data_IF_912802587018
#
_entry.id   IF_912802587018
#
_cell.length_a   1.000
_cell.length_b   1.000
_cell.length_c   1.000
_cell.angle_alpha   90.00
_cell.angle_beta   90.00
_cell.angle_gamma   90.00
#
_symmetry.space_group_name_H-M   'P 1'
#
loop_
_entity.id
_entity.type
_entity.pdbx_description
1 polymer ?
#
# COMPACT_ATOMS: atom_id res chain seq x y z
N UNK A 1 -36.61 -10.19 -56.14
CA UNK A 1 -35.34 -10.07 -56.31
C UNK A 1 -34.13 -10.53 -55.47
N UNK A 2 -33.69 -11.10 -56.11
CA UNK A 2 -32.53 -11.69 -55.15
C UNK A 2 -32.85 -12.72 -54.25
N UNK A 3 -32.69 -13.71 -54.24
CA UNK A 3 -32.07 -15.12 -54.10
C UNK A 3 -30.83 -15.00 -53.13
N UNK A 4 -30.54 -15.33 -51.68
CA UNK A 4 -29.06 -16.00 -51.47
C UNK A 4 -28.73 -17.92 -51.81
N UNK A 5 -27.56 -17.89 -52.38
CA UNK A 5 -27.25 -19.14 -53.00
C UNK A 5 -27.21 -20.39 -52.22
N UNK A 6 -27.35 -21.18 -53.16
CA UNK A 6 -27.12 -22.81 -52.43
C UNK A 6 -25.61 -22.95 -52.71
N UNK A 7 -24.73 -23.25 -51.27
CA UNK A 7 -23.44 -24.08 -51.21
C UNK A 7 -23.82 -24.95 -50.83
N UNK A 8 -23.92 -25.89 -51.43
CA UNK A 8 -23.59 -27.65 -51.37
C UNK A 8 -21.79 -28.06 -51.46
N UNK A 9 -21.81 -28.81 -50.47
CA UNK A 9 -20.59 -29.51 -50.32
C UNK A 9 -20.80 -30.97 -49.61
N UNK A 10 -20.94 -31.72 -50.09
CA UNK A 10 -20.74 -33.12 -49.76
C UNK A 10 -19.22 -33.68 -49.57
N UNK A 11 -18.70 -34.48 -48.06
CA UNK A 11 -18.11 -35.34 -47.92
C UNK A 11 -18.29 -35.79 -46.78
N UNK A 12 -18.05 -37.52 -46.98
CA UNK A 12 -18.49 -38.82 -46.27
C UNK A 12 -17.53 -38.56 -44.73
N UNK A 13 -18.15 -39.43 -43.70
CA UNK A 13 -17.46 -39.34 -42.79
C UNK A 13 -17.42 -39.57 -41.52
N UNK A 14 -18.23 -41.25 -41.39
CA UNK A 14 -18.82 -41.82 -40.34
C UNK A 14 -19.42 -41.41 -38.90
N UNK A 15 -20.36 -40.80 -39.04
CA UNK A 15 -21.22 -40.99 -37.76
C UNK A 15 -21.50 -42.21 -36.84
N UNK A 16 -20.28 -43.00 -35.76
CA UNK A 16 -20.67 -43.29 -34.88
C UNK A 16 -21.53 -43.07 -33.81
N UNK A 17 -22.78 -43.83 -33.68
CA UNK A 17 -23.70 -43.30 -32.48
C UNK A 17 -23.60 -44.23 -31.64
N UNK A 18 -22.70 -43.69 -31.09
CA UNK A 18 -22.22 -44.17 -29.51
C UNK A 18 -23.44 -43.32 -28.65
N UNK A 19 -24.94 -43.80 -28.89
CA UNK A 19 -25.98 -44.04 -27.88
C UNK A 19 -26.04 -44.83 -27.10
N UNK A 20 -24.87 -45.67 -26.36
CA UNK A 20 -25.22 -45.97 -25.27
C UNK A 20 -25.32 -45.35 -23.95
N UNK A 21 -27.05 -46.06 -23.72
CA UNK A 21 -27.84 -44.79 -22.78
C UNK A 21 -26.46 -45.56 -21.51
N UNK A 22 -25.88 -44.25 -20.48
CA UNK A 22 -26.00 -44.33 -18.84
C UNK A 22 -26.54 -45.44 -18.27
N UNK A 23 -27.34 -45.82 -18.81
CA UNK A 23 -28.02 -46.96 -17.41
C UNK A 23 -27.10 -48.34 -18.05
N UNK A 24 -26.62 -48.56 -19.17
CA UNK A 24 -26.24 -49.83 -19.46
C UNK A 24 -24.55 -50.42 -18.52
N UNK A 25 -23.81 -48.64 -18.52
CA UNK A 25 -22.47 -48.91 -17.56
C UNK A 25 -22.94 -49.10 -16.45
N UNK A 26 -24.34 -49.09 -15.69
CA UNK A 26 -24.51 -48.86 -14.79
C UNK A 26 -24.81 -50.65 -14.19
N UNK A 27 -25.62 -51.23 -14.83
CA UNK A 27 -25.72 -52.89 -14.86
C UNK A 27 -24.25 -53.90 -14.74
N UNK A 28 -23.79 -53.42 -15.63
CA UNK A 28 -22.00 -53.83 -15.59
C UNK A 28 -21.55 -54.08 -14.74
N UNK A 29 -21.83 -53.00 -13.82
CA UNK A 29 -20.72 -52.76 -12.74
C UNK A 29 -21.50 -53.44 -10.99
N UNK A 30 -22.75 -53.46 -10.94
CA UNK A 30 -23.06 -53.74 -10.19
C UNK A 30 -23.56 -55.90 -10.23
N UNK A 31 -23.43 -55.99 -11.64
CA UNK A 31 -23.14 -57.64 -11.68
C UNK A 31 -22.13 -58.21 -11.76
N UNK A 32 -20.60 -57.57 -11.68
CA UNK A 32 -19.51 -58.13 -11.31
C UNK A 32 -18.77 -57.80 -10.18
N UNK A 33 -19.59 -57.33 -8.86
CA UNK A 33 -19.22 -57.13 -7.57
C UNK A 33 -19.48 -58.47 -6.86
N UNK A 34 -18.79 -59.49 -6.73
CA UNK A 34 -19.06 -60.42 -5.91
C UNK A 34 -19.28 -59.99 -4.33
N UNK A 35 -20.83 -60.66 -3.42
CA UNK A 35 -21.20 -60.10 -2.62
C UNK A 35 -20.09 -60.49 -1.66
N UNK A 36 -18.94 -59.46 -1.46
CA UNK A 36 -17.93 -59.37 -0.30
C UNK A 36 -17.57 -58.01 0.12
N UNK A 37 -16.97 -57.86 1.55
CA UNK A 37 -16.49 -56.60 2.14
C UNK A 37 -15.98 -55.36 1.13
N UNK A 38 -15.53 -55.93 0.45
CA UNK A 38 -14.78 -54.94 -0.06
C UNK A 38 -16.14 -53.91 -1.49
N UNK A 39 -17.47 -54.40 -1.66
CA UNK A 39 -18.40 -53.67 -2.10
C UNK A 39 -19.07 -52.73 -1.42
N UNK A 40 -19.71 -53.13 0.26
CA UNK A 40 -19.55 -52.11 1.30
C UNK A 40 -18.34 -51.13 1.12
N UNK A 41 -17.26 -51.48 1.20
CA UNK A 41 -16.21 -50.19 1.29
C UNK A 41 -16.44 -49.24 0.61
N UNK A 42 -15.80 -49.36 -0.84
CA UNK A 42 -16.34 -49.13 -1.88
C UNK A 42 -17.45 -47.99 -2.24
N UNK A 43 -18.65 -48.43 -1.60
CA UNK A 43 -19.63 -48.01 -0.99
C UNK A 43 -19.70 -46.61 -0.70
N UNK A 44 -19.20 -47.02 1.30
CA UNK A 44 -19.07 -46.07 1.76
C UNK A 44 -17.71 -45.00 1.70
N UNK A 45 -16.68 -45.59 0.37
CA UNK A 45 -15.85 -44.32 -0.09
C UNK A 45 -16.55 -43.24 -0.89
N UNK A 46 -17.30 -43.88 -1.54
CA UNK A 46 -17.94 -42.94 -3.05
C UNK A 46 -18.96 -41.83 -1.78
N UNK A 47 -19.17 -42.40 -1.02
CA UNK A 47 -20.41 -41.38 0.34
C UNK A 47 -19.79 -40.21 0.42
N UNK A 48 -18.39 -40.71 1.14
CA UNK A 48 -17.43 -39.61 2.01
C UNK A 48 -17.27 -38.91 0.83
N UNK A 49 -16.81 -39.18 -0.33
CA UNK A 49 -16.11 -38.26 -1.53
C UNK A 49 -17.70 -37.36 -1.72
N UNK A 50 -18.55 -37.96 -1.68
CA UNK A 50 -19.45 -37.12 -2.12
C UNK A 50 -20.12 -35.99 -1.38
N UNK A 51 -19.94 -36.25 0.01
CA UNK A 51 -19.57 -35.55 1.79
C UNK A 51 -18.34 -34.24 1.53
N UNK A 52 -17.60 -34.83 1.34
CA UNK A 52 -16.59 -33.70 1.18
C UNK A 52 -16.96 -32.38 -0.16
N UNK A 53 -17.19 -33.23 -1.64
CA UNK A 53 -17.86 -32.24 -2.18
C UNK A 53 -19.01 -31.29 -2.23
N UNK A 54 -19.84 -32.14 -1.75
CA UNK A 54 -21.42 -31.42 -0.70
C UNK A 54 -20.66 -30.49 -0.08
N UNK A 55 -19.62 -30.65 1.23
CA UNK A 55 -19.43 -29.57 2.39
C UNK A 55 -18.59 -28.12 1.39
N UNK A 56 -17.55 -28.93 0.89
CA UNK A 56 -17.24 -27.69 -0.36
C UNK A 56 -17.57 -26.83 -1.19
N UNK A 57 -18.35 -27.10 -1.78
CA UNK A 57 -19.93 -26.17 -2.31
C UNK A 57 -20.64 -25.84 -1.20
N UNK A 58 -20.97 -26.67 -0.13
CA UNK A 58 -21.58 -25.56 1.31
C UNK A 58 -20.54 -24.09 1.44
N UNK A 59 -19.20 -24.85 1.84
CA UNK A 59 -18.43 -23.80 2.61
C UNK A 59 -17.90 -22.70 1.50
N UNK A 60 -17.70 -22.90 0.24
CA UNK A 60 -17.56 -22.03 -0.89
C UNK A 60 -18.90 -20.96 -1.09
N UNK A 61 -19.79 -21.34 -1.37
CA UNK A 61 -21.04 -21.03 -1.25
C UNK A 61 -21.30 -20.01 0.16
N UNK A 62 -20.79 -20.18 1.11
CA UNK A 62 -21.35 -19.86 2.41
C UNK A 62 -20.02 -18.73 2.46
N UNK A 63 -18.81 -18.45 1.73
CA UNK A 63 -17.82 -17.60 1.74
C UNK A 63 -18.06 -16.51 0.74
N UNK A 64 -18.48 -17.03 -0.71
CA UNK A 64 -19.35 -16.18 -1.54
C UNK A 64 -20.30 -15.35 -1.50
N UNK A 65 -21.04 -16.15 -0.33
CA UNK A 65 -22.29 -15.28 0.05
C UNK A 65 -21.83 -13.95 1.42
N UNK A 66 -21.07 -14.32 2.07
CA UNK A 66 -20.09 -13.55 2.94
C UNK A 66 -19.32 -12.62 2.18
N UNK A 67 -18.88 -13.13 1.31
CA UNK A 67 -17.95 -11.68 0.63
C UNK A 67 -18.96 -10.83 -0.25
N UNK A 68 -20.09 -11.39 -0.83
CA UNK A 68 -21.28 -10.31 -0.98
C UNK A 68 -21.91 -9.53 0.03
N UNK A 69 -22.19 -9.76 1.47
CA UNK A 69 -22.49 -8.84 1.93
C UNK A 69 -21.34 -8.01 2.87
N UNK A 70 -20.29 -8.30 3.03
CA UNK A 70 -19.17 -7.05 3.21
C UNK A 70 -18.50 -6.88 1.89
N UNK A 71 -19.37 -6.52 0.79
CA UNK A 71 -18.22 -5.71 -0.70
C UNK A 71 -16.93 -6.40 -0.68
N UNK A 72 -16.21 -7.46 -0.14
CA UNK A 72 -15.14 -7.56 -0.45
C UNK A 72 -14.61 -8.38 -1.31
N UNK A 73 -15.72 -9.06 -2.47
CA UNK A 73 -15.81 -10.11 -3.49
C UNK A 73 -14.84 -9.09 -4.68
N UNK A 74 -14.82 -7.69 -4.76
CA UNK A 74 -14.45 -7.56 -6.04
C UNK A 74 -12.56 -7.23 -6.26
N UNK A 75 -12.77 -7.16 -4.81
CA UNK A 75 -10.72 -7.18 -3.80
C UNK A 75 -9.70 -8.74 -4.32
N UNK A 76 -10.67 -9.35 -3.64
CA UNK A 76 -10.59 -10.97 -3.83
C UNK A 76 -10.78 -11.28 -5.23
N UNK A 77 -11.60 -11.11 -6.44
CA UNK A 77 -11.48 -11.61 -7.97
C UNK A 77 -10.75 -10.77 -8.77
N UNK A 78 -9.98 -9.69 -8.27
CA UNK A 78 -9.52 -9.34 -8.70
C UNK A 78 -8.01 -9.72 -8.76
N UNK A 79 -7.71 -9.56 -7.80
CA UNK A 79 -6.40 -10.52 -6.97
C UNK A 79 -6.01 -11.62 -7.69
N UNK A 80 -7.22 -12.38 -7.57
CA UNK A 80 -7.29 -13.79 -8.27
C UNK A 80 -6.84 -13.68 -10.02
N UNK A 81 -7.84 -13.11 -10.76
CA UNK A 81 -8.32 -12.83 -11.75
C UNK A 81 -6.69 -12.56 -12.92
N UNK A 82 -5.71 -11.19 -11.64
CA UNK A 82 -4.47 -10.79 -12.05
C UNK A 82 -3.77 -11.82 -12.44
N UNK A 83 -3.26 -12.85 -11.25
CA UNK A 83 -2.70 -13.43 -10.70
C UNK A 83 -2.64 -15.53 -11.58
N UNK A 84 -3.69 -15.25 -12.67
CA UNK A 84 -3.71 -16.48 -13.49
C UNK A 84 -3.37 -16.18 -15.24
N UNK A 85 -3.33 -14.39 -15.56
CA UNK A 85 -2.66 -14.22 -16.85
C UNK A 85 -1.40 -14.31 -17.16
N UNK A 86 -0.98 -15.04 -16.19
CA UNK A 86 0.92 -14.85 -15.96
C UNK A 86 1.60 -15.81 -16.41
N UNK A 87 0.95 -16.80 -15.93
CA UNK A 87 1.63 -18.31 -15.51
C UNK A 87 1.27 -19.58 -16.49
N UNK A 88 1.97 -20.78 -16.95
CA UNK A 88 1.31 -22.02 -17.28
C UNK A 88 0.76 -22.99 -16.37
N UNK A 89 -0.48 -23.12 -16.36
CA UNK A 89 -1.11 -23.48 -15.65
C UNK A 89 -1.13 -24.62 -14.43
N UNK A 90 -0.22 -25.97 -14.73
CA UNK A 90 -0.97 -27.21 -14.05
C UNK A 90 0.12 -27.53 -12.93
N UNK A 91 1.93 -26.92 -13.10
CA UNK A 91 2.91 -27.27 -12.51
C UNK A 91 2.86 -25.77 -11.42
N UNK A 92 2.26 -24.85 -11.45
CA UNK A 92 2.28 -24.10 -10.31
C UNK A 92 0.72 -23.71 -9.76
N UNK A 93 -0.20 -24.67 -10.27
CA UNK A 93 -1.73 -24.69 -9.36
C UNK A 93 -1.34 -25.26 -8.14
N UNK A 94 -0.16 -26.42 -7.85
CA UNK A 94 -0.11 -27.04 -7.05
C UNK A 94 0.93 -26.48 -5.67
N UNK A 95 1.97 -25.86 -6.06
CA UNK A 95 2.69 -25.15 -5.46
C UNK A 95 1.89 -23.68 -5.05
N UNK A 96 1.22 -23.43 -5.85
CA UNK A 96 0.68 -22.13 -5.82
C UNK A 96 -0.69 -22.07 -4.53
N UNK A 97 -1.68 -22.71 -4.91
CA UNK A 97 -2.70 -23.51 -4.02
C UNK A 97 -2.07 -23.42 -2.50
N UNK A 98 -1.18 -24.42 -2.52
CA UNK A 98 -0.20 -24.33 -1.20
C UNK A 98 0.39 -23.47 -0.82
N UNK A 99 1.08 -21.70 -1.52
CA UNK A 99 1.07 -20.68 -1.32
C UNK A 99 0.28 -19.60 -1.51
N UNK A 100 -1.29 -20.31 -1.80
CA UNK A 100 -1.94 -18.99 -1.57
C UNK A 100 -2.99 -19.29 -0.12
N UNK A 101 -2.64 -20.70 0.05
CA UNK A 101 -3.44 -21.22 1.65
C UNK A 101 -2.49 -20.35 2.90
N UNK A 102 -1.16 -20.48 2.42
CA UNK A 102 -0.33 -20.05 3.31
C UNK A 102 -0.25 -18.13 3.65
N UNK A 103 -0.79 -17.76 2.48
CA UNK A 103 -0.51 -16.61 2.46
C UNK A 103 -2.31 -15.63 2.74
N UNK A 104 -3.16 -16.66 3.01
CA UNK A 104 -4.42 -16.50 3.41
C UNK A 104 -4.05 -17.00 4.86
N UNK A 105 -3.47 -17.81 5.67
CA UNK A 105 -3.54 -17.95 6.97
C UNK A 105 -2.13 -17.40 7.81
N UNK A 106 -1.15 -16.80 6.86
CA UNK A 106 -0.09 -16.13 7.75
C UNK A 106 0.21 -15.42 6.52
N UNK A 107 -0.73 -14.21 6.57
CA UNK A 107 -0.46 -12.48 6.00
C UNK A 107 0.98 -11.98 6.17
N UNK A 108 1.32 -12.54 7.12
CA UNK A 108 2.80 -11.99 7.56
C UNK A 108 4.07 -12.93 6.50
N UNK A 109 3.82 -13.55 5.49
CA UNK A 109 4.48 -13.78 4.92
C UNK A 109 4.56 -13.52 3.86
N UNK A 110 3.24 -12.80 3.30
CA UNK A 110 3.26 -11.80 2.35
C UNK A 110 4.25 -10.35 2.35
N UNK A 111 4.43 -9.92 3.66
CA UNK A 111 5.49 -9.32 3.88
C UNK A 111 6.79 -9.78 3.75
N UNK A 112 7.52 -10.90 4.32
CA UNK A 112 8.38 -11.74 3.70
C UNK A 112 8.70 -11.88 2.53
N UNK A 113 7.84 -12.23 1.45
CA UNK A 113 7.49 -12.72 0.21
C UNK A 113 8.13 -11.67 -0.78
N UNK A 114 7.25 -10.66 -0.83
CA UNK A 114 7.68 -9.42 -1.50
C UNK A 114 8.53 -8.89 -1.34
N UNK A 115 8.99 -8.84 -0.04
CA UNK A 115 10.85 -8.63 0.60
C UNK A 115 11.47 -9.67 -0.16
N UNK A 116 11.49 -9.36 -1.74
CA UNK A 116 13.23 -9.73 -2.56
C UNK A 116 14.04 -10.36 -1.53
N UNK A 117 14.71 -11.35 -1.47
CA UNK A 117 15.59 -12.20 -0.79
C UNK A 117 16.81 -11.24 -0.38
N UNK A 118 16.34 -10.32 0.37
CA UNK A 118 17.02 -9.61 1.80
C UNK A 118 18.10 -9.94 2.31
N UNK A 119 19.28 -10.94 1.66
CA UNK A 119 20.38 -11.29 2.68
C UNK A 119 21.25 -10.05 2.76
N UNK A 120 21.17 -9.36 4.04
CA UNK A 120 22.23 -8.98 4.96
C UNK A 120 22.07 -7.35 5.00
N UNK A 121 20.88 -6.88 5.54
CA UNK A 121 20.51 -5.31 5.77
C UNK A 121 19.70 -5.80 7.87
N UNK A 122 20.98 -5.32 8.27
CA UNK A 122 20.31 -5.31 10.13
C UNK A 122 19.37 -4.34 10.12
N UNK A 123 17.97 -5.27 10.42
CA UNK A 123 16.93 -4.33 10.77
C UNK A 123 16.60 -4.24 12.17
N UNK A 124 16.91 -2.68 12.48
CA UNK A 124 16.94 -2.08 13.53
C UNK A 124 15.48 -2.14 14.07
N UNK A 125 15.44 -2.48 15.67
CA UNK A 125 14.24 -2.59 16.10
C UNK A 125 13.68 -1.28 16.46
N UNK A 126 12.40 -1.01 15.52
CA UNK A 126 11.36 0.71 15.01
C UNK A 126 10.49 0.73 16.01
N UNK A 127 11.29 1.75 16.86
CA UNK A 127 10.71 2.92 17.60
C UNK A 127 9.80 3.29 16.61
N UNK A 128 8.12 3.53 16.48
CA UNK A 128 7.45 3.93 15.74
C UNK A 128 6.82 5.36 16.49
N UNK A 129 7.36 6.51 15.55
CA UNK A 129 7.29 7.78 15.63
C UNK A 129 6.02 8.77 14.76
N UNK A 130 5.39 9.43 14.96
CA UNK A 130 4.40 10.54 14.26
C UNK A 130 2.79 10.64 14.81
N UNK A 131 2.33 10.66 13.89
CA UNK A 131 0.26 10.81 14.38
C UNK A 131 -0.22 9.73 14.04
N UNK A 132 -0.96 8.85 15.05
CA UNK A 132 -1.82 8.15 15.22
C UNK A 132 -2.92 8.46 15.62
N UNK A 133 -4.46 7.93 14.57
CA UNK A 133 -5.67 8.35 15.14
C UNK A 133 -5.93 6.55 15.33
N UNK A 134 -6.31 6.39 17.46
CA UNK A 134 -6.19 5.66 17.79
C UNK A 134 -8.28 5.13 17.48
N UNK A 135 -8.87 5.84 17.90
CA UNK A 135 -10.13 5.93 18.03
C UNK A 135 -10.83 7.13 17.39
N UNK A 136 -12.22 7.11 16.77
CA UNK A 136 -12.76 7.78 15.78
C UNK A 136 -14.58 7.40 15.92
N UNK A 137 -14.79 7.83 16.78
CA UNK A 137 -16.37 8.12 17.19
C UNK A 137 -17.07 9.27 16.49
N UNK A 138 -18.61 9.14 16.57
CA UNK A 138 -19.42 9.78 16.99
C UNK A 138 -20.26 9.84 17.69
N UNK A 139 -20.26 11.10 17.85
CA UNK A 139 -21.16 11.33 19.75
C UNK A 139 -22.47 10.65 19.96
N UNK A 140 -23.53 10.36 18.45
CA UNK A 140 -24.99 9.88 18.42
C UNK A 140 -24.56 9.22 17.02
N UNK A 141 -25.07 7.93 17.23
CA UNK A 141 -25.70 7.08 16.28
C UNK A 141 -26.22 7.52 15.03
N UNK A 142 -27.24 8.68 15.04
CA UNK A 142 -28.58 8.73 13.66
C UNK A 142 -28.89 10.04 13.92
N UNK A 143 -28.10 10.90 13.36
CA UNK A 143 -28.18 12.61 13.51
C UNK A 143 -29.73 13.35 12.47
N UNK A 144 -30.71 13.86 13.13
CA UNK A 144 -31.47 14.66 12.24
C UNK A 144 -30.96 15.36 10.88
N UNK A 145 -31.59 15.90 9.71
CA UNK A 145 -30.79 16.78 8.54
C UNK A 145 -30.79 18.32 9.27
N UNK A 146 -31.28 18.52 9.87
CA UNK A 146 -30.90 19.92 10.93
C UNK A 146 -30.27 19.62 12.26
N UNK A 147 -29.66 18.83 12.45
CA UNK A 147 -29.10 18.94 13.99
C UNK A 147 -27.59 18.79 13.63
N UNK A 148 -26.67 19.34 14.44
CA UNK A 148 -24.89 19.77 14.22
C UNK A 148 -25.02 17.90 14.59
N UNK A 149 -24.00 17.43 13.49
CA UNK A 149 -23.08 16.46 13.78
C UNK A 149 -21.71 16.63 14.31
N UNK A 150 -21.47 15.69 15.55
CA UNK A 150 -20.23 15.79 16.35
C UNK A 150 -19.42 14.32 16.06
N UNK A 151 -17.94 14.61 15.80
CA UNK A 151 -17.09 13.49 15.61
C UNK A 151 -16.08 13.72 16.41
N UNK A 152 -15.63 12.76 17.62
CA UNK A 152 -14.59 12.85 18.39
C UNK A 152 -13.37 11.73 17.69
N UNK A 153 -12.41 12.21 18.18
CA UNK A 153 -11.42 11.25 17.76
C UNK A 153 -9.86 11.41 18.51
N UNK A 154 -9.63 10.17 19.26
CA UNK A 154 -8.52 10.47 20.01
C UNK A 154 -6.95 10.03 19.47
N UNK A 155 -6.29 10.92 19.35
CA UNK A 155 -5.26 11.06 18.29
C UNK A 155 -3.77 10.59 19.53
N UNK A 156 -3.05 9.67 19.22
CA UNK A 156 -1.95 9.79 19.85
C UNK A 156 -0.81 9.83 18.91
N UNK A 157 0.33 11.08 19.60
CA UNK A 157 1.42 11.46 18.69
C UNK A 157 2.99 10.93 19.51
N UNK A 158 3.97 10.77 19.08
CA UNK A 158 5.08 10.35 19.45
C UNK A 158 6.23 10.78 18.84
N UNK A 159 7.10 12.04 19.60
CA UNK A 159 7.62 12.77 18.56
C UNK A 159 9.33 12.23 18.50
N UNK A 160 9.80 12.26 17.86
CA UNK A 160 11.78 11.76 17.88
C UNK A 160 12.27 12.73 18.81
N UNK A 161 13.47 12.07 19.24
CA UNK A 161 13.99 12.82 20.15
C UNK A 161 14.57 14.27 20.10
N UNK A 162 15.04 14.20 18.84
CA UNK A 162 15.80 15.60 18.47
C UNK A 162 14.70 16.82 17.63
N UNK A 163 13.50 16.38 17.51
CA UNK A 163 12.51 16.94 16.84
C UNK A 163 11.16 17.35 17.17
N UNK A 164 10.94 18.45 16.89
CA UNK A 164 9.11 18.62 17.81
C UNK A 164 7.95 18.08 16.51
N UNK A 165 6.60 17.86 16.72
CA UNK A 165 6.10 17.49 15.71
C UNK A 165 5.39 19.05 15.75
N UNK A 166 4.81 19.68 14.87
CA UNK A 166 3.53 20.42 14.83
C UNK A 166 2.54 20.13 13.92
N UNK A 167 0.95 19.74 14.51
CA UNK A 167 0.16 19.18 13.88
C UNK A 167 -0.71 20.33 13.62
N UNK A 168 -1.06 20.54 12.21
CA UNK A 168 -2.46 21.39 12.19
C UNK A 168 -3.57 20.86 11.65
N UNK A 169 -4.62 21.11 11.91
CA UNK A 169 -6.26 21.09 12.31
C UNK A 169 -7.08 21.88 11.29
N UNK A 170 -6.26 22.80 10.89
CA UNK A 170 -7.15 23.63 9.63
C UNK A 170 -7.93 22.98 9.20
N UNK A 171 -7.86 22.01 8.61
CA UNK A 171 -8.74 21.09 7.40
C UNK A 171 -8.39 19.49 7.82
N UNK A 172 -8.55 19.38 9.35
CA UNK A 172 -8.36 18.26 10.02
C UNK A 172 -9.96 17.07 10.04
N UNK A 173 -10.77 18.12 9.65
CA UNK A 173 -12.34 17.44 9.59
C UNK A 173 -12.81 17.53 8.22
N UNK A 174 -13.62 16.58 7.88
CA UNK A 174 -14.55 16.59 6.70
C UNK A 174 -15.76 15.41 6.35
N UNK A 175 -16.76 16.08 5.64
CA UNK A 175 -18.07 15.37 5.76
C UNK A 175 -18.53 15.33 4.50
N UNK A 176 -18.61 14.25 3.73
CA UNK A 176 -18.59 13.81 2.74
C UNK A 176 -20.02 14.66 2.19
N UNK A 177 -19.93 15.77 1.13
CA UNK A 177 -20.79 16.52 0.27
C UNK A 177 -21.41 17.75 1.45
N UNK A 178 -20.72 18.14 2.40
CA UNK A 178 -21.14 19.16 3.93
C UNK A 178 -20.26 20.34 2.80
N UNK A 179 -20.98 21.66 2.80
CA UNK A 179 -20.42 22.45 2.72
C UNK A 179 -20.81 23.70 3.44
N UNK A 180 -21.14 23.67 4.75
CA UNK A 180 -21.32 24.47 6.22
C UNK A 180 -20.55 24.46 7.07
N UNK A 181 -21.02 25.41 7.98
CA UNK A 181 -18.98 25.48 8.77
C UNK A 181 -18.80 24.22 9.52
N UNK A 182 -17.26 24.34 9.71
CA UNK A 182 -17.11 22.88 10.49
C UNK A 182 -15.93 24.14 11.78
N UNK A 183 -16.54 23.42 12.96
CA UNK A 183 -15.73 23.88 14.07
C UNK A 183 -14.64 22.74 14.70
N UNK A 184 -13.54 23.04 14.92
CA UNK A 184 -12.94 21.70 15.60
C UNK A 184 -12.37 22.06 16.86
N UNK A 185 -12.25 21.85 17.91
CA UNK A 185 -12.03 21.88 19.05
C UNK A 185 -11.37 20.78 20.52
N UNK A 186 -10.67 21.48 21.08
CA UNK A 186 -9.88 20.42 22.24
C UNK A 186 -9.31 20.84 23.29
N UNK A 187 -8.80 20.29 24.23
CA UNK A 187 -8.66 20.56 25.60
C UNK A 187 -7.33 21.51 25.34
N UNK A 188 -6.48 22.05 24.10
CA UNK A 188 -5.47 22.89 24.27
C UNK A 188 -5.40 23.22 22.58
N UNK A 189 -6.69 22.99 21.52
CA UNK A 189 -6.68 23.72 20.32
C UNK A 189 -7.55 25.50 20.77
N UNK A 190 -6.78 26.04 21.58
CA UNK A 190 -6.87 27.75 21.13
C UNK A 190 -6.46 28.28 20.10
N UNK A 191 -5.35 27.24 19.57
CA UNK A 191 -4.72 27.94 18.09
C UNK A 191 -4.93 26.09 17.24
N UNK A 192 -5.07 26.65 16.04
CA UNK A 192 -5.37 25.60 15.19
C UNK A 192 -4.07 24.84 14.61
N UNK A 193 -2.81 24.27 15.76
CA UNK A 193 -1.91 23.71 15.61
C UNK A 193 -1.39 23.18 16.98
N UNK A 194 -1.22 21.99 16.87
CA UNK A 194 -0.39 21.80 18.49
C UNK A 194 1.06 21.19 18.48
N UNK A 195 1.88 21.85 19.04
CA UNK A 195 3.04 21.51 19.09
C UNK A 195 3.54 20.15 19.91
N UNK A 196 3.83 18.93 19.77
CA UNK A 196 4.40 18.22 20.45
C UNK A 196 6.30 18.01 20.39
N UNK A 197 6.42 18.22 21.90
CA UNK A 197 7.69 18.28 22.00
C UNK A 197 9.04 17.23 22.17
N UNK A 198 9.98 17.66 21.33
CA UNK A 198 10.59 16.40 21.10
C UNK A 198 10.84 15.09 22.65
N UNK A 199 11.38 13.78 22.25
CA UNK A 199 11.34 12.82 22.84
C UNK A 199 9.83 12.72 23.92
N UNK A 200 8.50 13.24 23.16
CA UNK A 200 7.60 12.96 24.53
C UNK A 200 6.63 12.12 23.69
N UNK A 201 5.63 11.45 24.20
CA UNK A 201 4.07 11.16 23.91
C UNK A 201 3.43 11.30 24.61
N UNK A 202 2.44 12.46 23.68
CA UNK A 202 1.16 13.21 24.23
C UNK A 202 -0.08 12.06 23.53
N UNK A 203 -1.06 12.14 24.07
CA UNK A 203 -2.43 11.97 23.69
C UNK A 203 -3.72 13.13 23.61
N UNK A 204 -3.84 13.03 22.48
CA UNK A 204 -5.03 14.30 22.21
C UNK A 204 -6.58 13.43 22.15
N UNK A 205 -7.80 14.34 22.34
CA UNK A 205 -8.85 14.56 21.96
C UNK A 205 -9.64 16.00 21.60
N UNK A 206 -9.76 15.13 20.11
CA UNK A 206 -9.66 16.51 19.38
C UNK A 206 -12.09 16.17 18.55
N UNK A 207 -12.56 16.65 19.02
CA UNK A 207 -13.87 16.76 18.37
C UNK A 207 -13.97 17.81 17.05
N UNK A 208 -14.65 17.21 15.65
CA UNK A 208 -15.12 17.70 15.12
C UNK A 208 -16.12 17.86 15.07
N UNK A 209 -17.13 19.34 14.69
CA UNK A 209 -18.25 19.63 15.42
C UNK A 209 -19.29 20.51 13.63
N UNK A 210 -19.91 19.58 12.68
CA UNK A 210 -20.38 20.05 11.71
C UNK A 210 -21.86 21.11 12.27
N UNK A 211 -22.16 22.56 12.05
CA UNK A 211 -22.82 22.93 12.76
C UNK A 211 -23.96 23.04 11.83
N UNK A 212 -24.08 23.41 10.74
CA UNK A 212 -24.99 23.19 9.76
C UNK A 212 -25.96 22.07 9.47
N UNK A 213 -25.56 20.46 10.21
CA UNK A 213 -26.02 19.55 10.03
C UNK A 213 -25.87 19.02 8.51
N UNK A 214 -27.02 18.70 7.77
CA UNK A 214 -27.35 18.32 6.27
C UNK A 214 -28.25 19.05 5.50
N UNK A 215 -28.44 19.63 4.80
CA UNK A 215 -29.39 20.05 3.85
C UNK A 215 -29.95 19.41 2.88
N UNK A 216 -31.19 18.96 2.62
CA UNK A 216 -31.42 17.86 2.14
C UNK A 216 -31.15 16.37 1.11
N UNK A 217 -31.72 15.46 2.36
CA UNK A 217 -31.74 14.09 1.44
C UNK A 217 -32.59 13.46 0.39
N UNK A 218 -32.14 12.94 -0.33
CA UNK A 218 -32.59 12.03 -1.50
C UNK A 218 -33.66 11.08 -0.51
N UNK A 219 -32.99 10.39 0.54
CA UNK A 219 -33.92 9.35 1.48
C UNK A 219 -34.21 9.54 2.33
N UNK A 220 -34.76 8.71 3.03
CA UNK A 220 -35.51 8.76 4.18
C UNK A 220 -34.09 8.50 5.62
N UNK A 221 -33.05 7.78 5.22
CA UNK A 221 -31.83 7.75 6.06
C UNK A 221 -30.66 7.43 4.98
N UNK A 222 -29.92 7.91 5.06
CA UNK A 222 -28.40 8.30 4.39
C UNK A 222 -27.09 7.92 5.50
N UNK A 223 -26.42 7.42 4.75
CA UNK A 223 -25.01 6.68 5.25
C UNK A 223 -24.21 7.61 4.96
N UNK A 224 -23.22 8.75 5.33
CA UNK A 224 -22.71 9.93 5.31
C UNK A 224 -20.88 9.30 5.61
N UNK A 225 -20.01 9.43 5.02
CA UNK A 225 -18.58 9.71 5.49
C UNK A 225 -18.29 10.78 6.39
N UNK A 226 -17.73 10.22 7.27
CA UNK A 226 -16.82 11.68 8.26
C UNK A 226 -15.37 11.01 8.65
N UNK A 227 -14.34 11.98 7.80
CA UNK A 227 -12.79 11.55 7.63
C UNK A 227 -12.26 12.89 8.74
N UNK A 228 -11.41 12.23 9.62
CA UNK A 228 -10.38 13.09 10.69
C UNK A 228 -9.16 13.04 9.72
N UNK A 229 -8.64 14.11 9.71
CA UNK A 229 -7.29 14.05 8.80
C UNK A 229 -6.10 15.33 8.93
N UNK A 230 -5.67 15.00 10.47
CA UNK A 230 -4.70 15.88 11.23
C UNK A 230 -3.71 15.91 9.79
N UNK A 231 -3.13 16.94 9.92
CA UNK A 231 -1.62 17.08 9.21
C UNK A 231 -0.12 17.68 9.87
N UNK A 232 0.53 17.05 9.52
CA UNK A 232 1.60 17.46 10.35
C UNK A 232 3.01 17.42 9.47
N UNK A 233 4.08 17.95 9.43
CA UNK A 233 5.58 17.63 8.76
C UNK A 233 6.45 17.10 9.76
N UNK A 234 7.31 16.20 8.70
CA UNK A 234 8.00 14.80 9.56
C UNK A 234 9.54 14.96 8.98
N UNK A 235 10.34 14.99 9.65
CA UNK A 235 11.46 14.77 8.87
C UNK A 235 12.16 13.24 9.50
N UNK A 236 12.78 12.45 8.15
CA UNK A 236 13.78 11.13 8.48
C UNK A 236 14.66 11.33 7.72
N UNK A 237 15.86 10.71 8.65
CA UNK A 237 16.80 10.35 7.81
C UNK A 237 17.57 9.15 8.04
N UNK A 238 18.41 8.51 6.78
CA UNK A 238 19.32 7.15 7.18
C UNK A 238 20.57 7.31 6.44
N UNK A 239 21.38 6.62 7.21
CA UNK A 239 22.64 6.38 7.30
C UNK A 239 23.18 5.24 6.89
N UNK A 240 23.49 5.25 5.87
CA UNK A 240 24.12 4.01 4.95
C UNK A 240 25.94 4.18 4.70
N UNK A 241 26.42 3.00 5.90
CA UNK A 241 27.82 3.03 5.68
C UNK A 241 28.29 2.11 4.71
N UNK A 242 28.86 2.67 3.48
CA UNK A 242 29.73 2.42 2.17
C UNK A 242 31.17 1.62 2.05
N UNK A 243 31.57 0.58 2.07
CA UNK A 243 33.15 0.21 1.33
C UNK A 243 33.40 0.71 0.24
N UNK A 244 34.67 0.91 0.37
CA UNK A 244 35.41 1.07 -1.24
C UNK A 244 36.75 0.33 -1.55
N UNK A 245 37.40 -0.43 -2.75
CA UNK A 245 38.40 -0.88 -2.82
C UNK A 245 38.93 -0.72 -3.81
N UNK A 246 40.07 -0.69 -4.61
CA UNK A 246 40.87 -0.72 -5.12
C UNK A 246 40.86 -1.99 -6.56
N UNK A 247 41.08 -2.94 -6.32
CA UNK A 247 41.66 -3.93 -6.61
C UNK A 247 40.33 -5.35 -6.35
N UNK A 248 40.16 -5.84 -7.32
CA UNK A 248 38.85 -6.79 -7.53
C UNK A 248 39.72 -8.36 -7.02
N UNK A 249 39.68 -8.38 -5.67
CA UNK A 249 39.58 -9.43 -4.82
C UNK A 249 38.71 -10.75 -4.89
N UNK A 250 39.08 -11.95 -5.49
CA UNK A 250 38.00 -13.12 -5.43
C UNK A 250 37.34 -13.59 -4.60
N UNK A 251 38.30 -13.33 -3.25
CA UNK A 251 37.54 -13.78 -1.55
C UNK A 251 36.32 -12.87 -1.34
N UNK A 252 36.14 -12.24 -1.71
CA UNK A 252 35.20 -10.95 -1.33
C UNK A 252 33.89 -11.28 -0.78
N UNK A 253 33.27 -11.60 0.49
CA UNK A 253 32.27 -11.48 0.63
C UNK A 253 30.97 -10.57 0.37
N UNK A 254 30.32 -10.77 -0.80
CA UNK A 254 29.15 -9.27 -1.37
C UNK A 254 28.12 -9.24 -0.59
N UNK A 255 28.32 -8.00 0.07
CA UNK A 255 27.14 -7.87 1.23
C UNK A 255 26.18 -7.25 0.58
N UNK A 256 25.13 -6.67 0.83
CA UNK A 256 23.54 -6.33 0.14
C UNK A 256 24.02 -4.92 0.45
N UNK A 257 23.95 -4.02 -0.44
CA UNK A 257 23.81 -2.57 -0.44
C UNK A 257 22.82 -1.85 -0.55
N UNK A 258 21.93 -1.77 0.68
CA UNK A 258 20.98 -1.34 1.17
C UNK A 258 20.71 -1.13 2.82
N UNK A 259 20.24 0.03 2.89
CA UNK A 259 19.27 0.02 4.62
C UNK A 259 18.32 0.77 4.59
N UNK A 260 17.20 0.19 5.19
CA UNK A 260 16.42 0.89 5.07
C UNK A 260 15.65 1.69 6.69
N UNK A 261 15.04 2.66 7.22
CA UNK A 261 14.84 2.82 8.41
C UNK A 261 12.90 3.35 7.99
N UNK A 262 12.50 2.58 9.06
CA UNK A 262 11.08 2.95 9.43
C UNK A 262 10.07 3.27 10.58
N UNK A 263 11.13 4.42 11.03
CA UNK A 263 11.07 5.26 12.30
C UNK A 263 9.66 6.20 12.13
N UNK A 264 8.94 6.03 11.08
CA UNK A 264 7.40 6.91 10.49
C UNK A 264 6.73 6.42 9.67
N UNK A 265 5.67 7.10 9.51
CA UNK A 265 4.81 7.03 8.26
C UNK A 265 5.25 6.39 7.18
N UNK A 266 6.33 6.97 7.07
CA UNK A 266 7.43 6.57 5.55
C UNK A 266 8.38 5.89 6.05
N UNK A 267 8.92 4.71 4.47
CA UNK A 267 9.89 3.63 4.80
C UNK A 267 10.95 4.76 3.70
N UNK A 268 12.37 5.44 4.84
CA UNK A 268 13.18 5.75 3.60
C UNK A 268 14.40 4.90 3.34
N UNK A 269 14.47 4.52 2.00
CA UNK A 269 15.26 3.51 1.88
C UNK A 269 16.70 4.00 1.06
N UNK A 270 17.99 3.70 1.17
CA UNK A 270 19.05 4.40 0.63
C UNK A 270 19.90 3.22 0.27
N UNK A 271 20.67 2.83 -1.38
CA UNK A 271 20.33 1.63 -1.62
C UNK A 271 21.54 1.96 -2.97
N UNK A 272 22.18 0.65 -3.36
CA UNK A 272 22.52 1.03 -5.06
C UNK A 272 22.26 -0.81 -5.64
N UNK A 273 21.92 -1.02 -6.62
CA UNK A 273 22.05 -2.47 -7.26
C UNK A 273 23.25 -2.83 -7.33
N UNK A 274 24.58 -2.34 -7.27
CA UNK A 274 25.82 -3.22 -6.93
C UNK A 274 26.04 -3.53 -5.73
N UNK A 275 26.47 -4.79 -5.65
CA UNK A 275 27.26 -4.89 -4.33
C UNK A 275 28.24 -4.37 -3.53
N UNK A 276 28.89 -4.19 -2.02
CA UNK A 276 29.91 -3.69 -1.99
C UNK A 276 31.03 -5.11 -2.02
N UNK A 277 32.05 -4.25 -1.50
CA UNK A 277 32.93 -2.90 -2.34
C UNK A 277 32.58 -2.44 -3.03
N UNK A 278 32.71 -1.31 -3.57
CA UNK A 278 32.33 -0.39 -4.68
C UNK A 278 33.79 -0.13 -5.02
N UNK A 279 34.19 0.17 -6.28
CA UNK A 279 35.70 0.39 -7.10
C UNK A 279 35.46 1.53 -7.39
N UNK A 280 37.01 1.97 -7.42
CA UNK A 280 37.33 3.34 -7.48
C UNK A 280 37.03 3.59 -9.08
N UNK A 281 37.73 2.72 -10.10
CA UNK A 281 37.61 2.56 -11.60
C UNK A 281 36.02 2.66 -12.00
N UNK A 282 34.98 2.27 -10.96
CA UNK A 282 33.56 2.15 -11.69
C UNK A 282 32.71 3.12 -10.79
N UNK A 283 31.53 3.25 -11.82
CA UNK A 283 30.53 3.98 -11.75
C UNK A 283 29.32 3.49 -11.20
N UNK A 284 28.80 3.68 -10.22
CA UNK A 284 27.83 3.21 -9.69
C UNK A 284 26.16 3.91 -9.52
N UNK A 285 25.01 3.42 -9.24
CA UNK A 285 24.26 3.93 -9.47
C UNK A 285 23.22 4.16 -8.15
N UNK A 286 23.27 5.30 -7.09
CA UNK A 286 22.67 5.64 -5.91
C UNK A 286 20.98 5.88 -5.73
N UNK A 287 19.96 5.22 -5.28
CA UNK A 287 18.93 4.97 -5.38
C UNK A 287 18.44 5.75 -3.89
N UNK A 288 17.82 6.16 -4.16
CA UNK A 288 16.66 6.96 -2.21
C UNK A 288 15.16 6.59 -2.94
N UNK A 289 14.65 5.91 -2.08
CA UNK A 289 13.33 5.12 -2.17
C UNK A 289 12.47 5.43 -0.73
N UNK A 290 11.55 6.71 -1.43
CA UNK A 290 10.45 6.65 0.12
C UNK A 290 9.13 5.99 -0.69
N UNK A 291 8.65 4.88 0.96
CA UNK A 291 7.62 4.20 0.41
C UNK A 291 6.50 4.31 1.55
N UNK A 292 5.00 4.41 1.38
CA UNK A 292 4.25 4.39 2.53
C UNK A 292 4.59 3.02 3.66
N UNK A 293 4.25 3.53 4.84
CA UNK A 293 4.37 2.54 5.58
C UNK A 293 3.09 2.01 6.32
N UNK A 294 1.95 1.60 4.88
CA UNK A 294 0.60 0.83 5.66
C UNK A 294 0.54 0.08 6.17
N UNK A 295 1.39 -0.78 6.59
CA UNK A 295 0.96 -1.48 7.40
C UNK A 295 0.30 -0.89 9.03
N UNK A 296 1.09 0.06 9.56
CA UNK A 296 1.45 0.75 10.76
C UNK A 296 0.33 1.66 10.51
N UNK A 297 0.31 2.63 9.61
CA UNK A 297 -0.40 4.25 9.31
C UNK A 297 -1.15 4.07 8.72
N UNK A 298 -2.22 4.56 9.04
CA UNK A 298 -3.20 5.26 8.19
C UNK A 298 -2.94 6.86 7.68
N UNK A 299 -3.00 6.84 6.41
CA UNK A 299 -2.80 7.83 6.03
C UNK A 299 -2.25 7.71 4.46
N UNK A 300 -1.91 9.28 4.49
CA UNK A 300 -1.08 9.27 2.90
C UNK A 300 0.13 10.55 2.97
N UNK A 301 0.88 10.52 2.42
CA UNK A 301 1.79 11.26 2.04
C UNK A 301 0.75 12.32 0.97
N UNK A 302 1.26 13.91 1.43
CA UNK A 302 0.70 14.96 0.87
C UNK A 302 1.56 15.53 0.27
N UNK A 303 3.14 15.97 0.90
CA UNK A 303 3.96 16.99 0.02
C UNK A 303 5.26 16.40 0.64
N UNK A 304 6.27 16.50 -0.48
CA UNK A 304 7.78 16.69 0.27
C UNK A 304 8.08 17.75 0.14
N UNK A 305 8.82 18.32 1.32
CA UNK A 305 9.24 20.04 1.33
C UNK A 305 10.88 19.70 1.08
N UNK A 306 11.34 19.20 0.99
CA UNK A 306 13.13 19.06 0.87
C UNK A 306 13.33 17.40 0.89
N UNK A 307 14.72 17.32 0.26
CA UNK A 307 15.11 15.98 -0.02
C UNK A 307 16.67 16.23 0.06
N UNK A 308 17.31 15.41 0.78
CA UNK A 308 18.48 15.89 0.82
C UNK A 308 19.85 14.86 0.94
N UNK A 309 21.28 14.86 0.19
CA UNK A 309 21.67 13.72 0.28
C UNK A 309 22.94 14.37 0.55
N UNK A 310 24.04 14.07 1.61
CA UNK A 310 24.99 14.30 2.29
C UNK A 310 26.38 13.37 2.48
N UNK A 311 27.05 12.91 0.86
CA UNK A 311 27.92 12.22 0.50
C UNK A 311 29.33 13.21 0.71
N UNK A 312 29.80 11.51 1.48
CA UNK A 312 31.50 11.92 1.73
C UNK A 312 32.57 13.05 0.68
N UNK A 313 33.33 13.57 0.74
CA UNK A 313 34.03 14.48 -0.10
C UNK A 313 34.65 13.30 -0.92
N UNK A 314 34.79 12.44 -0.68
CA UNK A 314 36.28 11.03 -1.51
C UNK A 314 34.84 10.69 -2.13
N UNK A 315 33.94 11.14 -2.61
CA UNK A 315 32.63 10.20 -3.86
C UNK A 315 31.92 11.72 -4.21
N UNK A 316 32.10 11.28 -5.93
CA UNK A 316 31.55 12.59 -6.53
C UNK A 316 30.17 11.66 -7.12
N UNK A 317 29.68 12.93 -7.11
CA UNK A 317 28.04 12.76 -7.84
C UNK A 317 28.01 12.66 -8.92
N UNK A 318 28.21 12.35 -10.26
CA UNK A 318 27.94 12.98 -11.37
C UNK A 318 26.53 13.84 -11.93
N UNK A 319 26.66 14.98 -11.71
CA UNK A 319 26.11 15.79 -12.48
C UNK A 319 26.04 15.77 -14.11
N UNK A 320 25.00 14.39 -14.19
CA UNK A 320 24.14 14.70 -16.03
C UNK A 320 23.04 15.00 -15.73
N UNK A 321 22.13 14.75 -17.00
CA UNK A 321 21.13 14.39 -17.47
C UNK A 321 20.25 13.39 -16.56
N UNK A 322 20.68 12.09 -15.82
CA UNK A 322 19.99 11.20 -14.88
C UNK A 322 20.42 11.46 -13.61
N UNK A 323 20.91 12.84 -12.84
CA UNK A 323 21.19 12.79 -11.76
C UNK A 323 19.84 14.19 -11.40
N UNK A 324 18.81 13.21 -10.14
CA UNK A 324 18.18 13.86 -9.99
C UNK A 324 18.20 15.16 -8.81
N UNK A 325 19.61 15.29 -8.43
CA UNK A 325 20.06 15.64 -7.37
C UNK A 325 21.44 17.16 -8.18
N UNK A 326 21.32 18.26 -6.78
CA UNK A 326 22.28 19.48 -7.56
C UNK A 326 22.86 19.76 -6.13
N UNK A 327 24.21 19.86 -6.55
CA UNK A 327 25.09 20.56 -5.74
C UNK A 327 24.54 21.76 -4.49
N UNK A 328 24.26 21.77 -3.80
CA UNK A 328 24.21 23.66 -3.05
C UNK A 328 25.03 23.81 -1.88
N UNK A 329 25.76 22.75 -1.34
CA UNK A 329 26.74 23.28 -0.54
C UNK A 329 27.90 22.42 -0.20
N UNK A 330 29.24 22.71 0.29
CA UNK A 330 29.92 21.72 0.67
C UNK A 330 29.69 22.17 2.22
N UNK A 331 29.88 20.97 3.51
CA UNK A 331 30.24 21.74 4.76
C UNK A 331 30.69 20.20 4.92
N UNK A 332 31.88 20.84 6.11
CA UNK A 332 32.82 19.59 6.85
C UNK A 332 33.42 18.44 6.02
N UNK A 333 32.96 17.48 6.01
CA UNK A 333 33.51 16.51 5.46
C UNK A 333 32.70 15.80 4.20
N UNK A 334 31.77 16.62 3.77
CA UNK A 334 30.28 16.05 2.79
C UNK A 334 30.56 17.03 1.85
N UNK A 335 29.60 17.14 1.02
CA UNK A 335 28.87 17.33 0.09
C UNK A 335 27.55 17.61 -0.30
N UNK A 336 26.70 18.23 0.01
CA UNK A 336 25.37 18.19 0.70
C UNK A 336 24.67 18.67 -1.12
N UNK A 337 23.71 17.85 -1.26
CA UNK A 337 23.06 17.71 -2.64
C UNK A 337 21.71 18.00 -2.37
N UNK A 338 20.78 18.36 -3.09
CA UNK A 338 19.30 19.17 -2.93
C UNK A 338 19.03 18.00 -4.07
N UNK A 339 17.32 17.81 -3.71
CA UNK A 339 16.69 17.62 -5.19
C UNK A 339 17.05 18.68 -5.88
N UNK A 340 16.70 17.98 -7.41
CA UNK A 340 16.29 19.49 -8.74
C UNK A 340 14.50 20.27 -8.27
N UNK A 341 14.40 21.01 -8.18
CA UNK A 341 12.97 21.49 -7.84
C UNK A 341 12.30 21.96 -8.77
N UNK A 342 12.75 20.97 -10.18
CA UNK A 342 11.71 20.29 -10.81
C UNK A 342 11.36 19.16 -11.38
N UNK A 343 12.34 18.22 -10.09
CA UNK A 343 12.36 16.43 -10.04
C UNK A 343 10.74 17.05 -8.57
N UNK A 344 11.34 17.85 -7.74
CA UNK A 344 10.63 18.12 -6.70
C UNK A 344 8.62 18.43 -6.92
N UNK A 345 8.87 19.41 -7.66
CA UNK A 345 7.31 19.44 -8.36
C UNK A 345 6.92 18.50 -8.92
N UNK A 346 7.50 17.18 -9.88
CA UNK A 346 6.85 16.31 -10.56
C UNK A 346 6.12 14.78 -9.60
N UNK A 347 7.27 15.40 -8.24
CA UNK A 347 6.96 14.72 -7.41
C UNK A 347 5.57 15.09 -6.13
N UNK A 348 5.45 16.13 -6.47
CA UNK A 348 3.85 16.97 -5.37
C UNK A 348 3.13 17.18 -6.25
N UNK A 349 2.49 16.22 -6.95
CA UNK A 349 1.66 16.71 -7.96
C UNK A 349 0.53 16.15 -7.25
N UNK A 350 -0.33 17.25 -7.14
CA UNK A 350 -2.03 17.25 -6.13
C UNK A 350 -2.74 16.48 -7.40
N UNK A 351 -3.02 15.08 -7.27
CA UNK A 351 -3.92 14.04 -7.98
C UNK A 351 -5.32 14.37 -7.40
N UNK A 352 -5.67 15.08 -6.41
CA UNK A 352 -6.73 15.30 -6.53
C UNK A 352 -7.51 16.80 -7.10
N UNK A 353 -6.82 17.25 -7.99
CA UNK A 353 -7.32 18.24 -8.92
C UNK A 353 -7.49 17.75 -10.16
N UNK A 354 -8.42 17.62 -10.86
CA UNK A 354 -9.30 17.50 -11.81
C UNK A 354 -8.85 18.01 -13.16
N UNK A 355 -8.28 19.63 -12.57
CA UNK A 355 -7.23 20.24 -13.82
C UNK A 355 -6.11 19.32 -14.12
N UNK A 356 -5.44 19.27 -13.49
CA UNK A 356 -3.92 18.25 -13.68
C UNK A 356 -4.22 17.06 -13.76
N UNK A 357 -5.38 16.55 -13.33
CA UNK A 357 -5.93 15.00 -13.95
C UNK A 357 -5.48 15.06 -15.82
N UNK A 358 -6.67 16.38 -15.96
CA UNK A 358 -7.02 16.30 -17.42
C UNK A 358 -6.01 16.98 -18.02
N UNK A 359 -5.28 17.50 -17.64
CA UNK A 359 -3.87 18.60 -18.44
C UNK A 359 -2.92 17.15 -18.85
N UNK A 360 -3.01 16.31 -17.55
CA UNK A 360 -1.36 15.01 -17.83
C UNK A 360 -2.37 13.78 -18.45
N UNK A 361 -3.72 13.92 -19.07
CA UNK A 361 -4.22 12.82 -19.89
C UNK A 361 -4.70 11.64 -18.41
N UNK A 362 -4.24 11.71 -17.12
CA UNK A 362 -4.27 10.80 -16.57
C UNK A 362 -4.97 10.39 -15.61
N UNK A 363 -5.72 9.16 -14.92
CA UNK A 363 -6.77 8.70 -14.29
C UNK A 363 -6.37 9.11 -12.77
N UNK A 364 -7.38 9.23 -11.96
CA UNK A 364 -7.06 10.17 -10.27
C UNK A 364 -6.03 8.18 -9.88
N UNK A 365 -6.48 6.99 -10.45
CA UNK A 365 -5.76 6.04 -9.81
C UNK A 365 -4.45 5.71 -10.90
N UNK A 366 -4.11 6.33 -11.76
CA UNK A 366 -2.90 6.24 -12.39
C UNK A 366 -2.17 7.23 -12.05
N UNK A 367 -2.81 8.71 -11.49
CA UNK A 367 -1.72 9.18 -10.65
C UNK A 367 -1.43 8.45 -9.21
N UNK A 368 -2.19 7.89 -8.44
CA UNK A 368 -1.68 7.16 -7.25
C UNK A 368 -0.76 6.07 -7.11
N UNK A 369 -0.95 5.65 -8.01
CA UNK A 369 -0.46 4.15 -8.60
C UNK A 369 0.95 4.74 -8.60
N UNK A 370 1.56 6.07 -9.08
CA UNK A 370 2.76 6.62 -9.54
C UNK A 370 3.57 7.15 -8.53
N UNK A 371 2.02 7.31 -6.73
CA UNK A 371 3.14 7.44 -5.57
C UNK A 371 3.05 6.41 -4.62
N UNK A 372 1.85 5.47 -5.49
CA UNK A 372 2.19 4.31 -4.60
C UNK A 372 3.61 3.14 -4.75
N UNK A 373 3.93 3.15 -6.40
CA UNK A 373 5.19 2.47 -6.45
C UNK A 373 6.56 2.99 -6.15
N UNK A 374 6.07 4.07 -4.83
CA UNK A 374 7.16 4.53 -3.74
C UNK A 374 7.52 5.69 -4.88
N UNK A 375 8.19 6.92 -4.23
CA UNK A 375 9.14 7.91 -4.95
C UNK A 375 10.52 7.32 -4.97
N UNK A 376 10.95 7.12 -6.13
CA UNK A 376 12.29 6.80 -6.48
C UNK A 376 13.19 7.59 -7.50
N UNK A 377 14.26 8.35 -6.58
CA UNK A 377 15.47 9.08 -6.51
C UNK A 377 16.64 8.58 -7.28
N UNK A 378 17.50 8.83 -8.15
CA UNK A 378 18.58 8.60 -8.41
C UNK A 378 19.73 9.24 -8.74
N UNK A 379 20.86 8.73 -8.95
CA UNK A 379 22.13 9.81 -9.33
C UNK A 379 23.46 8.67 -9.16
N UNK A 380 24.03 8.78 -10.38
CA UNK A 380 25.09 8.21 -10.13
C UNK A 380 26.73 9.09 -9.94
N UNK A 381 27.11 7.62 -8.91
CA UNK A 381 28.45 8.20 -7.88
C UNK A 381 30.01 7.20 -8.51
N UNK A 382 30.85 8.03 -8.21
CA UNK A 382 32.19 7.26 -8.08
C UNK A 382 33.55 7.41 -7.02
N UNK A 383 33.85 6.82 -6.26
CA UNK A 383 34.77 6.88 -5.65
C UNK A 383 35.80 8.07 -6.10
N UNK A 384 36.09 9.00 -6.08
CA UNK A 384 37.27 9.64 -6.00
C UNK A 384 38.60 8.80 -5.82
N UNK A 385 40.05 9.05 -6.54
CA UNK A 385 41.45 8.30 -6.14
C UNK A 385 41.40 8.96 -4.54
N UNK A 386 41.51 7.55 -3.84
CA UNK A 386 42.50 7.94 -2.57
C UNK A 386 43.63 6.87 -2.31
N UNK A 387 44.62 7.06 -2.25
CA UNK A 387 45.97 6.54 -2.38
C UNK A 387 46.26 5.92 -1.66
N UNK A 388 44.89 5.39 -0.24
CA UNK A 388 44.48 4.22 0.82
C UNK A 388 43.54 3.59 0.60
N UNK A 389 43.78 2.07 0.69
CA UNK A 389 42.81 1.26 0.91
C UNK A 389 41.58 1.62 2.05
N UNK A 390 40.25 2.59 1.44
CA UNK A 390 39.79 3.08 2.51
C UNK A 390 38.96 1.96 3.02
N UNK A 391 39.96 0.97 3.87
CA UNK A 391 38.83 -0.21 4.69
C UNK A 391 37.81 0.31 5.40
N UNK A 392 38.02 1.68 5.95
CA UNK A 392 36.48 2.03 6.75
C UNK A 392 35.28 2.48 5.75
N UNK A 393 34.10 1.93 6.61
CA UNK A 393 33.15 2.39 5.72
C UNK A 393 33.16 3.82 5.80
N UNK A 394 32.14 4.53 4.35
CA UNK A 394 31.85 6.21 4.77
C UNK A 394 30.12 6.15 4.84
N UNK A 395 29.68 6.96 5.59
CA UNK A 395 28.25 7.11 5.89
C UNK A 395 28.09 8.38 4.80
N UNK A 396 26.82 7.48 3.89
CA UNK A 396 26.12 8.42 2.95
C UNK A 396 25.08 8.44 3.76
N UNK A 397 24.27 10.05 3.57
CA UNK A 397 23.27 10.04 4.44
C UNK A 397 22.13 10.72 3.52
N UNK A 398 21.20 10.18 3.45
CA UNK A 398 20.12 10.82 3.33
C UNK A 398 18.82 11.66 4.26
N UNK A 399 18.25 12.79 4.06
CA UNK A 399 17.49 13.76 4.57
C UNK A 399 16.39 13.62 4.24
N UNK A 400 14.95 13.61 4.77
CA UNK A 400 14.00 14.02 3.69
C UNK A 400 12.72 14.65 4.95
N UNK A 401 12.48 15.73 4.62
CA UNK A 401 11.27 16.67 5.22
C UNK A 401 10.19 16.31 4.35
N UNK A 402 9.09 16.05 5.00
CA UNK A 402 7.72 15.71 4.08
C UNK A 402 6.77 16.14 5.00
N UNK A 403 5.47 16.42 4.37
CA UNK A 403 3.96 16.23 5.34
C UNK A 403 2.77 15.39 4.85
N UNK A 404 2.61 14.68 5.76
CA UNK A 404 1.67 13.59 5.76
C UNK A 404 0.95 14.48 6.36
N UNK A 405 -0.70 13.36 6.07
CA UNK A 405 -2.03 13.08 6.48
C UNK A 405 -2.00 12.18 6.95
N UNK A 406 -2.31 11.86 8.25
CA UNK A 406 -2.75 10.67 9.32
C UNK A 406 -4.07 10.91 8.84
N UNK A 407 -4.81 9.32 8.52
CA UNK A 407 -6.90 9.55 8.35
C UNK A 407 -6.94 8.25 8.93
N UNK A 408 -8.32 8.28 9.15
CA UNK A 408 -9.64 7.30 9.73
C UNK A 408 -10.71 8.12 9.65
N UNK A 409 -11.87 7.20 9.44
CA UNK A 409 -13.26 7.72 8.64
C UNK A 409 -13.56 6.75 9.58
N UNK A 410 -15.03 7.53 9.95
CA UNK A 410 -16.80 7.06 10.18
C UNK A 410 -17.42 7.26 9.44
N UNK A 411 -19.02 6.69 9.59
CA UNK A 411 -19.61 6.90 9.28
C UNK A 411 -21.38 7.07 10.07
N UNK A 412 -21.85 8.51 9.61
CA UNK A 412 -22.75 8.86 10.16
C UNK A 412 -23.70 8.44 9.35
N UNK A 413 -25.45 8.11 10.47
CA UNK A 413 -26.63 7.63 9.57
C UNK A 413 -26.91 9.30 9.98
N UNK A 414 -27.82 9.66 8.98
CA UNK A 414 -28.74 10.77 8.96
C UNK A 414 -30.19 10.32 8.53
N UNK A 415 -30.95 10.77 8.83
CA UNK A 415 -32.48 10.85 9.16
C UNK A 415 -33.67 11.85 8.91
N UNK A 416 -34.28 11.89 7.39
CA UNK A 416 -35.06 13.48 6.94
C UNK A 416 -36.21 12.95 8.20
N UNK A 417 -36.15 14.18 8.87
CA UNK A 417 -37.52 14.38 9.33
C UNK A 417 -38.68 15.14 8.69
N UNK A 418 -40.22 14.47 8.15
CA UNK A 418 -40.94 15.27 7.34
C UNK A 418 -41.91 15.99 8.37
N UNK A 419 -41.75 17.29 9.11
CA UNK A 419 -42.49 18.00 9.22
C UNK A 419 -44.25 17.89 8.57
N UNK A 420 -45.06 16.93 8.91
CA UNK A 420 -46.53 17.35 8.56
C UNK A 420 -46.12 18.53 9.10
N UNK A 421 -46.62 20.03 8.41
CA UNK A 421 -47.49 21.37 8.72
C UNK A 421 -49.11 20.94 8.93
N UNK A 422 -48.84 20.92 10.68
CA UNK A 422 -50.29 20.92 10.86
C UNK A 422 -51.22 22.57 10.28
N UNK A 423 -52.13 22.07 9.60
CA UNK A 423 -52.68 23.05 8.73
C UNK A 423 -54.26 23.66 9.48
#
# INVERSE_FOLDING_TARGET
>A
MADPEEISEKKDGRLKSISESPYKFYRKWIAGSGGGIWGTIKWVLMWIVILIILAGVALGGLFLFRCWQTGSCGVVLSSIFGGFEEVKAVETAEKGALTIFDYIWNPDKIAESMMLSWEGGKQVEEEEFGVKITDLELEERLYYTEDPISASATMNVKAPEDEDIVIDFSDACELQDYEGEIEVSGPFIDEKEITVLSGNEDDFDITCKFLDGFEDLDKEISRKKVTFKPSYNFVQDVEWYVKSKYEESKDDEKVGASIAVKKGPMILRLFSKSRQPFYVDRTYKLFLELENNKIVWDGKLDKIEDVNLKIPLNVELIDDKFCDFEERSSRGDYGVYSLKDDELEKINVDCSSKEFLNEQDLTMIECFDVLKDGIKMSCEFKFLDAEEEISAGFPFIAEISYFYIAEDTAFANLRKIEFEEET
#
